data_IF_614978975461
#
_entry.id   IF_614978975461
#
_cell.length_a   1.000
_cell.length_b   1.000
_cell.length_c   1.000
_cell.angle_alpha   90.00
_cell.angle_beta   90.00
_cell.angle_gamma   90.00
#
_symmetry.space_group_name_H-M   'P 1'
#
loop_
_entity.id
_entity.type
_entity.pdbx_description
1 polymer ?
#
# COMPACT_ATOMS: atom_id res chain seq x y z
N UNK A 1 -12.04 5.81 -9.73
CA UNK A 1 -10.86 5.82 -9.84
C UNK A 1 -10.34 5.35 -11.18
N UNK A 2 -10.01 6.31 -12.17
CA UNK A 2 -9.41 5.73 -13.14
C UNK A 2 -7.94 5.79 -13.53
N UNK A 3 -7.08 5.21 -14.05
CA UNK A 3 -5.76 4.73 -14.32
C UNK A 3 -4.87 5.67 -14.33
N UNK A 4 -5.24 6.90 -15.33
CA UNK A 4 -4.43 7.90 -15.76
C UNK A 4 -4.43 8.85 -14.36
N UNK A 5 -5.23 8.76 -14.06
CA UNK A 5 -5.35 9.61 -12.48
C UNK A 5 -3.70 9.15 -11.44
N UNK A 6 -4.48 8.22 -11.45
CA UNK A 6 -3.08 7.40 -10.63
C UNK A 6 -1.43 7.47 -11.16
N UNK A 7 -1.51 7.43 -12.63
CA UNK A 7 -0.05 7.41 -13.62
C UNK A 7 0.15 8.89 -12.84
N UNK A 8 -0.93 10.15 -13.00
CA UNK A 8 -0.71 11.65 -12.57
C UNK A 8 -0.03 11.31 -11.08
N UNK A 9 -0.94 10.87 -10.62
CA UNK A 9 0.08 10.66 -8.64
C UNK A 9 1.28 10.11 -8.73
N UNK A 10 2.05 9.44 -9.71
CA UNK A 10 3.14 8.60 -9.82
C UNK A 10 4.28 9.78 -8.19
N UNK A 11 4.39 10.85 -7.95
CA UNK A 11 5.20 11.93 -7.43
C UNK A 11 4.95 11.38 -5.84
N UNK A 12 3.54 11.41 -5.52
CA UNK A 12 2.82 10.97 -4.21
C UNK A 12 3.35 9.30 -3.79
N UNK A 13 3.34 8.43 -5.14
CA UNK A 13 3.96 7.26 -4.78
C UNK A 13 5.16 6.99 -4.16
N UNK A 14 6.12 7.13 -4.91
CA UNK A 14 7.47 7.29 -4.66
C UNK A 14 7.69 8.21 -3.32
N UNK A 15 7.39 9.25 -2.82
CA UNK A 15 7.15 9.71 -1.64
C UNK A 15 6.81 8.89 -0.21
N UNK A 16 5.43 8.17 -0.97
CA UNK A 16 5.15 7.30 0.27
C UNK A 16 5.80 6.05 0.35
N UNK A 17 6.29 5.18 -0.55
CA UNK A 17 7.40 4.17 -0.82
C UNK A 17 8.76 4.56 -0.28
N UNK A 18 9.34 5.67 -0.23
CA UNK A 18 10.29 5.86 0.54
C UNK A 18 10.10 6.28 2.13
N UNK A 19 9.35 6.77 2.79
CA UNK A 19 8.73 7.11 3.66
C UNK A 19 8.48 5.50 4.35
N UNK A 20 7.77 4.67 3.69
CA UNK A 20 7.35 3.65 4.11
C UNK A 20 8.39 3.02 4.25
N UNK A 21 9.60 2.18 3.29
CA UNK A 21 10.51 1.86 3.48
C UNK A 21 11.93 2.23 4.39
N UNK A 22 11.92 3.73 4.48
CA UNK A 22 12.53 3.98 6.18
C UNK A 22 12.13 3.32 7.08
N UNK A 23 10.38 3.71 7.24
CA UNK A 23 10.10 3.37 8.65
C UNK A 23 10.50 1.38 8.61
N UNK A 24 9.57 0.70 7.71
CA UNK A 24 10.07 -0.50 7.51
C UNK A 24 11.58 -0.85 7.73
N UNK A 25 12.85 -0.41 7.44
CA UNK A 25 13.96 -0.85 7.82
C UNK A 25 14.84 -0.24 9.38
N UNK A 26 13.62 0.51 10.10
CA UNK A 26 14.66 1.18 11.12
C UNK A 26 13.92 0.38 12.23
N UNK A 27 15.46 -0.13 13.01
CA UNK A 27 15.29 -1.30 14.07
C UNK A 27 15.44 -0.44 15.31
N UNK A 28 15.59 0.71 15.05
CA UNK A 28 16.08 1.41 16.94
C UNK A 28 14.71 2.29 16.81
N UNK A 29 14.26 1.47 18.51
CA UNK A 29 12.64 2.35 19.03
C UNK A 29 12.11 3.57 18.90
N UNK A 30 13.34 4.69 19.09
CA UNK A 30 13.40 6.12 19.15
C UNK A 30 13.01 6.51 18.09
N UNK A 31 14.17 6.22 17.11
CA UNK A 31 13.87 6.32 15.67
C UNK A 31 12.78 6.48 15.11
N UNK A 32 12.20 4.73 15.18
CA UNK A 32 11.49 4.31 14.53
C UNK A 32 10.04 4.81 14.90
N UNK A 33 9.91 5.36 16.25
CA UNK A 33 8.68 6.05 16.70
C UNK A 33 8.60 7.35 16.37
N UNK A 34 10.35 8.29 16.14
CA UNK A 34 10.11 9.79 15.24
C UNK A 34 9.61 9.80 14.21
N UNK A 35 10.25 8.40 13.50
CA UNK A 35 9.69 8.22 11.59
C UNK A 35 8.14 8.02 11.54
N UNK A 36 7.87 7.28 11.86
CA UNK A 36 6.39 6.55 12.55
C UNK A 36 5.20 8.30 12.53
N UNK A 37 5.99 9.24 13.76
CA UNK A 37 4.85 10.43 13.79
C UNK A 37 5.25 11.54 12.85
N UNK A 38 6.82 11.17 11.99
CA UNK A 38 6.41 12.10 10.58
C UNK A 38 5.78 12.03 9.80
N UNK A 39 5.98 10.31 9.22
CA UNK A 39 5.34 9.90 8.12
C UNK A 39 3.98 9.76 8.88
N UNK A 40 3.01 9.79 9.65
CA UNK A 40 1.93 9.67 9.98
C UNK A 40 1.18 11.49 9.84
N UNK A 41 2.14 12.26 9.93
CA UNK A 41 1.90 13.60 9.79
C UNK A 41 1.87 14.23 8.59
N UNK A 42 2.33 13.76 7.73
CA UNK A 42 2.76 13.76 5.90
C UNK A 42 1.20 13.25 5.84
N UNK A 43 1.02 11.46 6.05
CA UNK A 43 0.12 11.40 5.52
C UNK A 43 -1.71 12.27 5.89
N UNK A 44 -1.62 12.76 6.48
CA UNK A 44 -2.58 13.43 7.80
C UNK A 44 -3.03 14.85 6.57
N UNK A 45 -2.26 15.29 6.31
CA UNK A 45 -1.38 16.22 5.17
C UNK A 45 -2.58 16.17 3.77
N UNK A 46 -2.01 14.62 3.29
CA UNK A 46 -2.87 14.06 1.78
C UNK A 46 -4.52 14.06 2.11
N UNK A 47 -5.30 14.75 0.56
CA UNK A 47 -6.42 14.83 0.93
C UNK A 47 -6.76 13.23 0.95
N UNK A 48 -8.25 13.28 0.77
CA UNK A 48 -8.95 11.96 0.77
C UNK A 48 -8.29 11.46 -0.40
N UNK A 49 -8.83 12.12 -1.22
CA UNK A 49 -8.39 11.07 -2.89
C UNK A 49 -7.07 10.37 -2.93
N UNK A 50 -5.99 10.95 -2.37
CA UNK A 50 -4.86 10.40 -2.34
C UNK A 50 -4.56 9.69 -1.37
N UNK A 51 -4.94 9.47 -0.64
CA UNK A 51 -5.36 8.03 0.84
C UNK A 51 -6.20 7.35 -0.06
N UNK A 52 -7.24 7.65 -0.63
CA UNK A 52 -7.70 6.26 -1.20
C UNK A 52 -6.86 5.64 -2.24
N UNK A 53 -6.31 6.00 -2.83
CA UNK A 53 -5.59 5.88 -3.96
C UNK A 53 -4.57 4.96 -3.75
N UNK A 54 -3.37 5.63 -2.49
CA UNK A 54 -2.88 5.01 -1.70
C UNK A 54 -3.21 3.59 -1.01
N UNK A 55 -4.10 3.61 -0.53
CA UNK A 55 -5.13 2.44 0.27
C UNK A 55 -5.55 1.35 -0.87
N UNK A 56 -5.55 1.91 -2.10
CA UNK A 56 -6.34 0.75 -3.24
C UNK A 56 -5.32 0.18 -4.11
N UNK A 57 -4.07 0.81 -3.81
CA UNK A 57 -2.86 0.40 -4.54
C UNK A 57 -2.23 -0.82 -3.71
N UNK A 58 -2.21 -0.27 -2.45
CA UNK A 58 -1.82 -1.41 -1.12
C UNK A 58 -2.62 -2.52 -1.20
N UNK A 59 -4.05 -2.97 -1.31
CA UNK A 59 -5.07 -3.90 -1.61
C UNK A 59 -4.58 -4.62 -2.60
N UNK A 60 -4.83 -3.97 -3.52
CA UNK A 60 -4.39 -4.47 -4.84
C UNK A 60 -3.32 -5.20 -4.91
N UNK A 61 -1.95 -4.92 -4.35
CA UNK A 61 -0.41 -5.88 -4.17
C UNK A 61 -1.26 -6.97 -3.02
N UNK A 62 -1.91 -6.81 -2.25
CA UNK A 62 -2.00 -7.21 -0.72
C UNK A 62 -3.12 -8.82 -1.40
N UNK A 63 -3.75 -8.52 -2.15
CA UNK A 63 -4.63 -9.68 -2.67
C UNK A 63 -4.45 -10.22 -4.06
N UNK A 64 -3.67 -10.02 -4.88
CA UNK A 64 -3.21 -10.01 -6.44
C UNK A 64 -1.89 -10.68 -6.30
N UNK A 65 -0.90 -10.59 -5.43
CA UNK A 65 0.59 -10.85 -5.47
C UNK A 65 0.97 -12.00 -5.81
N UNK A 66 -0.32 -13.27 -5.53
CA UNK A 66 -0.29 -14.01 -5.57
C UNK A 66 0.56 -15.20 -4.52
N UNK A 67 0.85 -14.71 -3.51
CA UNK A 67 1.47 -15.26 -2.36
C UNK A 67 1.16 -14.91 -1.16
N UNK A 68 1.18 -15.74 -0.01
CA UNK A 68 0.91 -15.53 1.51
C UNK A 68 2.19 -15.96 2.39
N UNK A 69 2.32 -15.27 2.91
CA UNK A 69 3.53 -15.49 4.26
C UNK A 69 2.35 -16.35 5.50
N UNK A 70 2.70 -17.84 5.82
CA UNK A 70 2.04 -18.12 7.04
C UNK A 70 2.67 -18.21 8.00
N UNK A 71 3.16 -17.91 9.64
CA UNK A 71 3.98 -18.47 10.29
C UNK A 71 3.66 -19.48 11.24
N UNK A 72 4.06 -20.49 11.51
CA UNK A 72 4.25 -21.43 11.91
C UNK A 72 5.05 -21.99 12.98
N UNK A 73 5.15 -21.74 13.81
CA UNK A 73 6.26 -22.55 15.23
C UNK A 73 7.50 -21.73 15.11
N UNK A 74 7.54 -19.99 14.34
CA UNK A 74 9.01 -19.32 14.55
C UNK A 74 9.70 -19.00 13.41
N UNK A 75 8.78 -20.04 12.23
CA UNK A 75 9.36 -20.17 11.07
C UNK A 75 8.32 -19.23 10.28
N UNK A 76 8.68 -18.45 9.64
CA UNK A 76 7.78 -17.75 8.60
C UNK A 76 7.89 -18.47 6.98
N UNK A 77 6.65 -18.72 6.48
CA UNK A 77 6.62 -19.54 5.60
C UNK A 77 6.19 -18.99 4.27
N UNK A 78 6.48 -19.14 3.04
CA UNK A 78 5.96 -18.25 1.88
C UNK A 78 5.03 -19.45 1.45
N UNK A 79 3.97 -18.83 0.85
CA UNK A 79 3.29 -19.86 0.34
C UNK A 79 2.57 -19.32 -0.94
N UNK A 80 3.37 -19.80 -2.43
CA UNK A 80 3.31 -19.16 -3.81
C UNK A 80 2.03 -19.58 -4.08
N UNK A 81 0.54 -18.81 -4.40
CA UNK A 81 -0.50 -19.71 -5.39
C UNK A 81 -0.29 -19.06 -6.24
N UNK A 82 -0.52 -19.69 -7.58
CA UNK A 82 -0.83 -19.51 -8.89
C UNK A 82 -1.92 -18.31 -8.90
N UNK A 83 -2.37 -17.44 -8.49
CA UNK A 83 -3.17 -16.69 -9.09
C UNK A 83 -3.29 -15.89 -10.61
N UNK A 84 -4.23 -16.21 -11.52
CA UNK A 84 -3.94 -15.27 -12.29
C UNK A 84 -4.76 -14.13 -12.52
N UNK A 85 -4.03 -12.78 -12.63
CA UNK A 85 -4.79 -11.80 -12.54
C UNK A 85 -5.58 -11.29 -14.12
N UNK A 86 -6.69 -12.02 -13.96
CA UNK A 86 -7.91 -11.81 -14.74
C UNK A 86 -8.55 -10.32 -15.30
N UNK A 87 -8.36 -9.02 -14.61
CA UNK A 87 -8.86 -7.91 -14.22
C UNK A 87 -7.92 -7.11 -14.94
N UNK A 88 -8.00 -6.40 -15.96
CA UNK A 88 -7.05 -4.76 -16.29
C UNK A 88 -7.23 -4.34 -15.00
N UNK A 89 -6.27 -3.28 -15.32
CA UNK A 89 -5.73 -2.26 -14.32
C UNK A 89 -6.87 -1.60 -14.06
N UNK A 90 -7.80 -0.59 -14.77
CA UNK A 90 -8.76 0.02 -14.57
C UNK A 90 -10.07 -0.62 -13.73
N UNK A 91 -9.63 -1.94 -13.73
CA UNK A 91 -10.81 -3.06 -13.24
C UNK A 91 -10.07 -3.36 -11.77
N UNK A 92 -9.14 -3.54 -11.21
CA UNK A 92 -8.31 -4.11 -10.19
C UNK A 92 -8.63 -2.26 -9.23
N UNK A 93 -8.22 -1.16 -10.13
CA UNK A 93 -8.29 0.11 -9.06
C UNK A 93 -9.91 0.45 -8.73
N UNK A 94 -10.90 0.34 -9.39
CA UNK A 94 -12.22 -0.11 -9.51
C UNK A 94 -13.05 -0.85 -8.28
N UNK A 95 -12.59 -2.13 -8.48
CA UNK A 95 -12.66 -3.16 -7.73
C UNK A 95 -12.23 -3.21 -6.16
N UNK A 96 -11.35 -2.59 -5.95
CA UNK A 96 -10.50 -2.26 -4.39
C UNK A 96 -10.66 -1.01 -3.62
N UNK A 97 -11.25 -0.32 -4.85
CA UNK A 97 -11.42 1.09 -4.49
C UNK A 97 -12.86 1.59 -3.68
N UNK A 98 -14.02 0.65 -4.22
CA UNK A 98 -15.55 0.43 -4.42
C UNK A 98 -16.19 0.60 -3.01
N UNK A 99 -15.56 0.48 -2.21
CA UNK A 99 -15.79 0.20 -0.66
C UNK A 99 -15.20 1.48 0.20
N UNK A 100 -14.13 1.92 -0.30
CA UNK A 100 -13.14 2.87 0.53
C UNK A 100 -13.80 4.18 0.78
N UNK A 101 -14.99 4.09 -0.06
CA UNK A 101 -15.57 5.59 0.05
C UNK A 101 -16.43 5.66 1.64
N UNK A 102 -16.60 4.81 2.14
CA UNK A 102 -16.57 4.57 3.56
C UNK A 102 -15.75 4.78 4.33
N UNK A 103 -14.74 4.76 4.33
CA UNK A 103 -13.90 4.66 5.07
C UNK A 103 -13.14 6.25 5.78
N UNK A 104 -13.27 6.40 7.20
CA UNK A 104 -12.70 7.74 7.67
C UNK A 104 -11.23 7.71 7.25
N UNK A 105 -10.53 9.10 7.41
CA UNK A 105 -9.60 8.98 7.18
C UNK A 105 -8.38 8.60 8.07
N UNK A 106 -8.57 8.73 9.18
CA UNK A 106 -8.13 8.23 10.23
C UNK A 106 -7.74 6.73 9.94
N UNK A 107 -8.32 5.53 9.80
CA UNK A 107 -8.55 4.21 9.40
C UNK A 107 -7.82 3.93 7.87
N UNK A 108 -7.79 4.71 7.27
CA UNK A 108 -6.71 4.67 6.11
C UNK A 108 -5.74 5.34 6.30
N UNK A 109 -5.34 6.52 7.43
CA UNK A 109 -3.66 6.29 7.87
C UNK A 109 -3.17 5.56 8.33
N UNK A 110 -4.47 5.01 9.21
CA UNK A 110 -3.61 3.77 10.65
C UNK A 110 -3.42 2.46 9.57
N UNK A 111 -4.22 1.76 8.41
CA UNK A 111 -3.90 0.96 7.70
C UNK A 111 -2.62 1.39 6.70
N UNK A 112 -2.22 2.25 6.60
CA UNK A 112 -1.49 3.07 5.34
C UNK A 112 0.14 3.00 6.09
N UNK A 113 0.47 2.85 7.61
CA UNK A 113 1.04 3.05 8.40
C UNK A 113 1.80 1.76 8.71
N UNK A 114 0.99 0.86 8.54
CA UNK A 114 1.21 -0.51 9.43
C UNK A 114 2.42 -1.32 8.50
N UNK A 115 3.31 -1.24 8.72
CA UNK A 115 4.61 -2.08 8.48
C UNK A 115 4.45 -2.56 7.29
N UNK A 116 4.04 -3.81 7.04
CA UNK A 116 3.36 -5.10 6.18
C UNK A 116 2.69 -4.15 4.94
N UNK A 117 2.34 -3.10 5.15
CA UNK A 117 1.70 -2.21 3.83
C UNK A 117 3.01 -1.91 2.88
N UNK A 118 4.48 -1.63 3.41
CA UNK A 118 5.25 -1.43 2.58
C UNK A 118 5.39 -2.46 1.05
N UNK A 119 5.57 -3.81 1.55
CA UNK A 119 5.57 -4.62 0.26
C UNK A 119 4.10 -5.24 0.12
N UNK A 120 2.71 -4.83 0.53
CA UNK A 120 1.56 -5.06 -0.28
C UNK A 120 1.57 -3.99 -1.53
N UNK A 121 2.04 -2.18 -1.05
CA UNK A 121 2.06 -0.96 -1.80
C UNK A 121 2.90 -1.41 -3.13
N UNK A 122 4.54 -1.96 -2.70
CA UNK A 122 5.04 -1.73 -3.74
C UNK A 122 4.42 -3.26 -4.91
N UNK A 123 4.37 -4.28 -4.31
CA UNK A 123 3.57 -5.15 -5.32
C UNK A 123 2.27 -4.72 -6.30
N UNK A 124 1.87 -3.63 -5.36
CA UNK A 124 0.44 -3.25 -6.31
C UNK A 124 0.95 -2.44 -6.91
N UNK A 125 2.48 -1.61 -7.28
CA UNK A 125 2.36 -0.62 -8.12
C UNK A 125 3.15 -1.68 -9.52
N UNK A 126 3.55 -2.34 -8.80
CA UNK A 126 4.07 -4.05 -10.02
C UNK A 126 2.87 -4.47 -10.81
N UNK A 127 2.18 -4.66 -9.93
CA UNK A 127 0.80 -5.47 -10.45
C UNK A 127 0.04 -4.24 -11.62
N UNK A 128 -0.42 -3.19 -11.54
CA UNK A 128 -0.44 -1.87 -11.80
C UNK A 128 0.14 -1.41 -13.39
N UNK A 129 1.59 -1.52 -13.59
CA UNK A 129 2.35 -1.26 -14.22
C UNK A 129 2.76 0.35 -14.06
N UNK A 130 2.66 1.11 -13.04
CA UNK A 130 2.50 2.43 -12.22
C UNK A 130 3.98 3.21 -12.34
N UNK A 131 5.00 2.01 -12.61
CA UNK A 131 6.31 2.51 -12.16
C UNK A 131 7.06 2.35 -13.39
N UNK A 132 6.76 1.55 -14.48
CA UNK A 132 7.36 1.63 -15.92
C UNK A 132 7.23 2.78 -16.93
#
# INVERSE_FOLDING_TARGET
>A
MLYDEAIQTRPLFIMYMEQSQELHETDDELLHAEREQKFRKWLLQQDRKHLLMLKTISLVGQHERGYYYEWNEGETIEHIIKIEITRSHEQLLHYYSKYLVYDKKEAITSFLLHERNYHAFKEGLCILEILE
#
